data_IF_243977185142
#
_entry.id   IF_243977185142
#
_cell.length_a   1.000
_cell.length_b   1.000
_cell.length_c   1.000
_cell.angle_alpha   90.00
_cell.angle_beta   90.00
_cell.angle_gamma   90.00
#
_symmetry.space_group_name_H-M   'P 1'
#
loop_
_entity.id
_entity.type
_entity.pdbx_description
1 polymer ?
#
# COMPACT_ATOMS: atom_id res chain seq x y z
N UNK A 1 -9.87 24.18 -16.49
CA UNK A 1 -8.46 23.79 -16.64
C UNK A 1 -8.25 22.84 -15.81
N UNK A 2 -7.45 21.42 -16.42
CA UNK A 2 -8.01 20.73 -15.69
C UNK A 2 -6.51 19.99 -14.89
N UNK A 3 -6.47 20.26 -13.52
CA UNK A 3 -5.20 19.65 -12.67
C UNK A 3 -4.72 18.68 -12.95
N UNK A 4 -3.53 18.65 -13.29
CA UNK A 4 -2.77 16.89 -13.30
C UNK A 4 -2.55 16.62 -11.89
N UNK A 5 -2.65 15.43 -11.15
CA UNK A 5 -3.04 14.87 -9.94
C UNK A 5 -0.82 14.30 -9.92
N UNK A 6 -0.22 14.76 -8.97
CA UNK A 6 1.17 14.02 -9.18
C UNK A 6 1.28 12.61 -9.43
N UNK A 7 1.84 12.06 -9.74
CA UNK A 7 2.25 10.70 -9.73
C UNK A 7 3.60 10.26 -9.19
N UNK A 8 3.24 9.04 -8.66
CA UNK A 8 4.36 8.49 -7.63
C UNK A 8 4.78 7.06 -7.86
N UNK A 9 5.70 6.60 -7.94
CA UNK A 9 6.54 5.42 -8.07
C UNK A 9 6.04 4.43 -6.78
N UNK A 10 4.95 2.95 -7.32
CA UNK A 10 4.51 2.11 -6.37
C UNK A 10 4.52 0.87 -7.12
N UNK A 11 5.01 -0.51 -6.75
CA UNK A 11 5.01 -1.53 -7.53
C UNK A 11 3.37 -2.38 -7.16
N UNK A 12 3.26 -3.09 -7.99
CA UNK A 12 1.79 -3.27 -7.80
C UNK A 12 1.74 -4.84 -8.59
N UNK A 13 0.87 -5.93 -7.97
CA UNK A 13 1.07 -7.07 -8.25
C UNK A 13 0.53 -6.95 -9.89
N UNK A 14 1.13 -8.59 -10.52
CA UNK A 14 0.87 -8.70 -11.94
C UNK A 14 -0.62 -8.77 -11.83
N UNK A 15 -1.10 -9.77 -10.82
CA UNK A 15 -2.84 -10.45 -10.72
C UNK A 15 -3.26 -9.92 -10.08
N UNK A 16 -5.04 -9.73 -10.46
CA UNK A 16 -5.97 -8.75 -9.97
C UNK A 16 -6.43 -10.49 -8.47
N UNK A 17 -6.85 -10.07 -7.49
CA UNK A 17 -7.55 -10.79 -6.47
C UNK A 17 -8.88 -10.89 -6.03
N UNK A 18 -9.66 -11.56 -6.19
CA UNK A 18 -10.72 -11.69 -5.65
C UNK A 18 -11.38 -11.42 -4.10
N UNK A 19 -10.44 -12.56 -3.43
CA UNK A 19 -10.34 -12.28 -2.57
C UNK A 19 -8.97 -12.51 -1.54
N UNK A 20 -8.74 -12.14 -0.51
CA UNK A 20 -7.40 -11.90 0.04
C UNK A 20 -6.43 -13.44 -0.50
N UNK A 21 -5.52 -13.10 -0.73
CA UNK A 21 -5.01 -14.44 -1.10
C UNK A 21 -4.01 -15.51 -0.06
N UNK A 22 -4.13 -16.75 -0.20
CA UNK A 22 -4.02 -17.49 0.66
C UNK A 22 -2.32 -17.52 1.13
N UNK A 23 -1.65 -17.85 2.06
CA UNK A 23 -0.51 -18.01 2.55
C UNK A 23 0.25 -18.69 1.25
N UNK A 24 -0.29 -19.56 0.37
CA UNK A 24 0.37 -20.48 -0.66
C UNK A 24 0.58 -19.09 -2.04
N UNK A 25 -0.40 -18.46 -2.27
CA UNK A 25 -0.54 -17.83 -3.53
C UNK A 25 0.17 -16.38 -2.87
N UNK A 26 0.07 -16.18 -1.47
CA UNK A 26 0.72 -15.01 -1.29
C UNK A 26 2.32 -15.19 -1.43
N UNK A 27 3.12 -16.00 -2.15
CA UNK A 27 4.55 -16.62 -1.94
C UNK A 27 4.72 -16.39 -3.07
N UNK A 28 3.76 -16.51 -4.27
CA UNK A 28 4.14 -16.56 -5.88
C UNK A 28 3.22 -15.38 -6.17
N UNK A 29 2.89 -14.17 -6.00
CA UNK A 29 2.74 -13.11 -6.12
C UNK A 29 4.04 -12.49 -6.75
N UNK A 30 3.61 -11.78 -7.98
CA UNK A 30 5.17 -10.97 -8.46
C UNK A 30 4.33 -9.69 -8.65
N UNK A 31 5.49 -8.70 -8.65
CA UNK A 31 5.00 -6.94 -8.85
C UNK A 31 5.79 -6.40 -10.35
N UNK A 32 5.26 -4.98 -10.47
CA UNK A 32 5.89 -4.48 -11.30
C UNK A 32 6.06 -3.40 -10.79
N UNK A 33 6.71 -2.28 -11.07
CA UNK A 33 6.87 -1.32 -10.93
C UNK A 33 5.94 -0.41 -11.82
N UNK A 34 4.76 0.90 -10.92
CA UNK A 34 4.10 1.39 -11.77
C UNK A 34 4.03 3.12 -11.56
N UNK A 35 3.95 3.82 -12.56
CA UNK A 35 3.93 5.32 -12.24
C UNK A 35 2.30 5.51 -11.82
N UNK A 36 1.63 5.79 -11.08
CA UNK A 36 0.39 6.00 -10.69
C UNK A 36 0.22 7.22 -9.96
N UNK A 37 -0.87 8.15 -10.08
CA UNK A 37 -1.56 8.97 -8.85
C UNK A 37 -2.90 8.20 -7.49
N UNK A 38 -3.38 9.61 -6.98
CA UNK A 38 -3.71 8.88 -5.45
C UNK A 38 -5.33 7.77 -6.19
N UNK A 39 -6.00 8.72 -7.69
CA UNK A 39 -6.96 7.85 -7.69
C UNK A 39 -6.89 6.39 -8.67
N UNK A 40 -5.85 6.62 -9.71
CA UNK A 40 -4.74 5.19 -10.60
C UNK A 40 -4.82 4.25 -9.13
N UNK A 41 -4.20 4.11 -8.23
CA UNK A 41 -3.90 3.49 -7.21
C UNK A 41 -5.49 2.79 -6.28
N UNK A 42 -6.17 4.34 -6.21
CA UNK A 42 -7.13 3.56 -5.28
C UNK A 42 -8.39 2.35 -6.84
N UNK A 43 -8.22 2.90 -7.61
CA UNK A 43 -8.90 1.90 -8.85
C UNK A 43 -8.41 0.67 -9.06
N UNK A 44 -7.14 0.41 -8.83
CA UNK A 44 -6.35 -0.65 -8.71
C UNK A 44 -6.20 -1.43 -7.33
N UNK A 45 -6.57 -0.74 -6.58
CA UNK A 45 -7.30 -1.32 -4.74
C UNK A 45 -8.54 -2.19 -5.17
N UNK A 46 -10.01 -1.44 -5.74
CA UNK A 46 -10.55 -1.79 -5.67
C UNK A 46 -10.81 -2.39 -6.78
N UNK A 47 -10.01 -3.34 -7.55
CA UNK A 47 -9.93 -4.15 -8.67
C UNK A 47 -9.11 -5.27 -7.64
N UNK A 48 -8.64 -5.43 -6.95
CA UNK A 48 -7.77 -6.49 -6.22
C UNK A 48 -6.89 -6.73 -6.24
N UNK A 49 -5.97 -5.28 -6.92
CA UNK A 49 -4.21 -5.92 -7.29
C UNK A 49 -3.64 -5.46 -5.55
N UNK A 50 -2.77 -6.12 -5.23
CA UNK A 50 -1.88 -5.94 -4.37
C UNK A 50 -0.72 -4.63 -4.73
N UNK A 51 -0.27 -4.18 -3.54
CA UNK A 51 0.53 -2.95 -3.94
C UNK A 51 1.34 -2.93 -3.00
N UNK A 52 3.31 -2.73 -3.06
CA UNK A 52 3.91 -2.96 -1.95
C UNK A 52 5.06 -1.38 -2.39
N UNK A 53 6.43 -1.25 -1.70
CA UNK A 53 7.16 -0.45 -2.45
C UNK A 53 8.00 -0.46 -3.08
N UNK A 54 8.90 -0.24 -3.66
CA UNK A 54 10.12 -0.31 -4.87
C UNK A 54 11.25 -1.04 -3.86
N UNK A 55 11.52 -2.17 -4.63
CA UNK A 55 12.44 -2.92 -3.88
C UNK A 55 13.68 -3.35 -5.61
N UNK A 56 14.81 -3.38 -4.96
CA UNK A 56 15.90 -3.76 -5.36
C UNK A 56 15.13 -5.12 -6.49
N UNK A 57 15.88 -5.64 -7.81
CA UNK A 57 15.64 -6.45 -8.12
C UNK A 57 16.33 -6.60 -9.38
N UNK A 58 16.90 -7.64 -10.54
CA UNK A 58 17.99 -7.74 -11.40
C UNK A 58 16.76 -8.19 -12.45
N UNK A 59 15.24 -7.73 -12.71
CA UNK A 59 14.36 -8.45 -13.46
C UNK A 59 13.34 -6.91 -13.15
N UNK A 60 12.70 -6.85 -14.17
CA UNK A 60 11.32 -5.98 -13.91
C UNK A 60 10.45 -6.07 -13.03
N UNK A 61 10.08 -7.52 -13.11
CA UNK A 61 9.39 -8.30 -12.24
C UNK A 61 9.94 -8.67 -11.48
N UNK A 62 9.47 -8.80 -10.11
CA UNK A 62 10.21 -9.09 -8.68
C UNK A 62 8.90 -9.87 -8.01
N UNK A 63 9.35 -10.92 -6.86
CA UNK A 63 8.48 -11.84 -6.44
C UNK A 63 8.79 -11.70 -4.88
N UNK A 64 7.88 -12.19 -3.90
CA UNK A 64 7.76 -11.47 -2.56
C UNK A 64 9.16 -11.85 -2.07
N UNK A 65 9.98 -12.42 -2.01
CA UNK A 65 11.39 -13.08 -1.97
C UNK A 65 12.46 -11.81 -2.05
N UNK A 66 11.99 -11.19 -2.92
CA UNK A 66 13.11 -9.88 -3.27
C UNK A 66 12.42 -8.76 -2.35
N UNK A 67 11.13 -8.64 -1.30
CA UNK A 67 11.07 -7.83 -0.58
C UNK A 67 11.29 -7.97 0.85
N UNK A 68 13.34 -7.20 0.66
CA UNK A 68 13.72 -7.46 2.38
C UNK A 68 14.14 -6.07 2.13
N UNK A 69 14.50 -5.98 3.43
CA UNK A 69 15.61 -4.79 4.06
C UNK A 69 16.56 -4.68 3.10
N UNK A 70 17.37 -5.56 2.53
CA UNK A 70 18.56 -4.89 2.08
C UNK A 70 18.28 -4.57 0.75
N UNK A 71 16.76 -5.01 0.37
CA UNK A 71 16.61 -4.78 -1.45
C UNK A 71 15.74 -3.83 -1.24
N UNK A 72 15.29 -2.90 -0.33
CA UNK A 72 14.51 -1.55 -0.34
C UNK A 72 14.82 -0.88 -0.68
N UNK A 73 14.64 0.05 -2.06
CA UNK A 73 15.32 1.24 -2.29
C UNK A 73 14.01 2.45 -1.83
N UNK A 74 13.12 2.57 -2.27
CA UNK A 74 12.05 3.65 -1.85
C UNK A 74 10.92 3.60 -1.66
N UNK A 75 10.24 4.54 -1.15
CA UNK A 75 8.76 4.59 -1.27
C UNK A 75 8.06 6.42 -0.86
N UNK A 76 7.33 6.67 -1.68
CA UNK A 76 6.21 7.52 -1.29
C UNK A 76 5.17 7.61 -0.71
N UNK A 77 4.37 6.22 -0.34
CA UNK A 77 3.44 5.73 0.50
C UNK A 77 4.06 5.08 1.80
N UNK A 78 3.38 5.33 2.74
CA UNK A 78 3.31 4.34 3.89
C UNK A 78 1.66 4.16 4.63
N UNK A 79 1.53 2.65 4.65
CA UNK A 79 0.28 2.35 5.29
C UNK A 79 -0.25 2.09 6.73
N UNK A 80 -1.24 2.26 7.45
CA UNK A 80 -1.22 1.83 8.90
C UNK A 80 -2.65 0.90 8.79
N UNK A 81 -2.44 -0.21 9.08
CA UNK A 81 -3.44 -1.44 9.13
C UNK A 81 -3.64 -1.63 10.86
N UNK A 82 -5.04 -1.18 10.53
CA UNK A 82 -5.95 -1.07 11.50
C UNK A 82 -6.84 -2.27 11.47
N UNK A 83 -6.54 -3.75 12.76
CA UNK A 83 -7.20 -4.74 13.05
C UNK A 83 -7.43 -4.76 14.23
N UNK A 84 -8.84 -5.61 14.08
CA UNK A 84 -9.61 -6.16 15.13
C UNK A 84 -9.90 -4.63 15.86
N UNK A 85 -10.03 -3.44 15.62
CA UNK A 85 -10.59 -2.13 16.66
C UNK A 85 -11.36 -1.75 16.83
N UNK A 86 -12.03 -1.20 17.46
CA UNK A 86 -13.61 -0.94 18.21
C UNK A 86 -13.25 0.14 17.32
N UNK A 87 -12.95 0.97 16.85
CA UNK A 87 -13.06 2.37 16.09
C UNK A 87 -13.64 2.07 14.58
N UNK A 88 -14.77 2.15 14.37
CA UNK A 88 -14.97 1.96 12.91
C UNK A 88 -14.13 3.15 11.73
N UNK A 89 -14.27 2.76 10.46
CA UNK A 89 -13.96 3.51 9.35
C UNK A 89 -13.97 4.91 9.57
N UNK A 90 -15.16 5.61 9.76
CA UNK A 90 -15.94 6.59 9.72
C UNK A 90 -15.23 7.21 11.04
N UNK A 91 -15.26 7.12 12.19
CA UNK A 91 -15.13 7.29 13.37
C UNK A 91 -13.23 7.73 13.46
N UNK A 92 -12.28 6.92 12.40
CA UNK A 92 -10.55 7.15 12.19
C UNK A 92 -10.71 8.37 11.20
N UNK A 93 -11.89 8.71 10.63
CA UNK A 93 -11.66 9.29 9.43
C UNK A 93 -11.93 11.35 10.58
N UNK A 94 -12.70 11.29 11.18
CA UNK A 94 -13.31 12.16 11.50
C UNK A 94 -12.13 12.55 13.14
N UNK A 95 -11.67 11.78 13.48
CA UNK A 95 -10.46 12.22 14.51
C UNK A 95 -9.23 12.12 13.98
N UNK A 96 -8.86 11.46 13.43
CA UNK A 96 -7.39 11.35 12.57
C UNK A 96 -6.82 13.05 12.44
N UNK A 97 -5.83 13.42 13.12
CA UNK A 97 -5.26 14.75 12.75
C UNK A 97 -5.48 15.12 11.69
N UNK A 98 -4.04 14.06 10.83
CA UNK A 98 -3.72 13.91 8.94
C UNK A 98 -4.32 12.97 8.27
N UNK A 99 -5.15 13.07 7.69
CA UNK A 99 -5.89 12.35 6.55
C UNK A 99 -5.40 11.84 5.79
N UNK A 100 -5.86 10.61 5.81
CA UNK A 100 -5.10 9.21 4.75
C UNK A 100 -5.72 9.52 3.32
N UNK A 101 -4.70 9.81 2.15
CA UNK A 101 -5.05 10.00 0.60
C UNK A 101 -5.91 8.97 0.28
N UNK A 102 -6.03 7.69 1.14
CA UNK A 102 -7.03 6.71 0.55
C UNK A 102 -7.28 5.70 1.87
N UNK A 103 -7.98 5.34 2.45
CA UNK A 103 -8.85 5.15 3.44
C UNK A 103 -9.85 3.65 2.47
N UNK A 104 -9.68 2.45 3.32
CA UNK A 104 -10.53 1.66 2.62
C UNK A 104 -10.72 0.14 3.63
N UNK A 105 -11.87 -0.71 3.63
CA UNK A 105 -11.84 -1.95 4.54
C UNK A 105 -11.23 -3.22 3.82
N UNK A 106 -10.38 -3.82 4.54
CA UNK A 106 -9.48 -4.69 3.98
C UNK A 106 -10.39 -5.98 4.32
N UNK A 107 -10.16 -7.13 3.33
CA UNK A 107 -11.22 -8.10 3.25
C UNK A 107 -11.81 -8.78 4.11
N UNK A 108 -10.46 -8.59 5.58
CA UNK A 108 -11.21 -9.33 6.47
C UNK A 108 -12.02 -8.63 7.58
N UNK A 109 -12.36 -7.33 6.91
CA UNK A 109 -13.51 -6.30 7.64
C UNK A 109 -14.74 -6.92 7.70
N UNK A 110 -15.34 -7.30 8.72
CA UNK A 110 -16.71 -8.01 8.91
C UNK A 110 -17.79 -6.55 9.97
N UNK A 111 -18.79 -6.23 9.38
CA UNK A 111 -19.24 -4.92 9.86
C UNK A 111 -19.56 -5.37 11.37
N UNK A 112 -19.37 -4.66 12.26
CA UNK A 112 -20.07 -4.99 14.07
C UNK A 112 -19.41 -5.61 14.94
N UNK A 113 -18.54 -7.24 13.81
CA UNK A 113 -17.79 -7.98 14.49
C UNK A 113 -16.21 -7.37 14.44
N UNK A 114 -15.53 -7.22 13.66
CA UNK A 114 -13.78 -7.08 13.59
C UNK A 114 -14.01 -5.89 12.38
N UNK A 115 -13.45 -4.75 12.83
CA UNK A 115 -12.96 -3.38 11.73
C UNK A 115 -11.97 -3.53 11.58
N UNK A 116 -11.70 -3.45 10.46
CA UNK A 116 -10.30 -4.11 9.51
C UNK A 116 -10.05 -3.04 8.83
N UNK A 117 -9.64 -2.09 8.61
CA UNK A 117 -8.95 -1.09 7.61
C UNK A 117 -7.72 -0.82 7.25
N UNK A 118 -7.56 -0.04 6.23
CA UNK A 118 -6.00 0.57 5.89
C UNK A 118 -5.98 1.71 5.44
N UNK A 119 -5.34 2.43 6.15
CA UNK A 119 -5.26 3.82 5.68
C UNK A 119 -3.51 4.21 5.54
N UNK A 120 -3.87 4.52 4.16
CA UNK A 120 -2.56 4.96 3.08
C UNK A 120 -2.75 6.80 2.96
N UNK A 121 -0.83 6.86 3.22
CA UNK A 121 -0.29 8.10 3.29
C UNK A 121 0.56 8.24 1.98
N UNK A 122 -0.01 9.41 1.57
CA UNK A 122 1.06 9.62 0.17
C UNK A 122 1.64 10.87 0.50
N UNK A 123 3.28 10.84 0.08
CA UNK A 123 4.15 12.08 0.77
C UNK A 123 4.61 12.64 -0.92
N UNK A 124 4.89 13.66 -0.73
CA UNK A 124 5.34 14.89 -1.24
C UNK A 124 6.68 14.39 -1.69
N UNK A 125 7.19 13.71 -0.90
CA UNK A 125 9.15 13.25 -0.93
C UNK A 125 9.10 11.88 -0.92
N UNK A 126 10.07 11.46 -1.63
CA UNK A 126 10.64 9.93 -2.17
C UNK A 126 11.00 9.73 -0.56
N UNK A 127 10.98 8.68 -0.07
CA UNK A 127 11.61 8.00 1.30
C UNK A 127 12.53 6.87 0.66
N UNK A 128 13.88 7.48 0.75
CA UNK A 128 14.74 6.61 0.38
C UNK A 128 15.81 5.22 1.29
N UNK A 129 16.09 4.28 0.75
CA UNK A 129 16.61 3.48 1.73
C UNK A 129 17.43 4.15 2.83
N UNK A 130 18.67 4.90 2.71
CA UNK A 130 19.65 5.34 3.34
C UNK A 130 19.14 6.72 4.79
N UNK A 131 17.47 6.95 4.61
CA UNK A 131 16.74 8.02 5.25
C UNK A 131 16.39 6.89 6.19
N UNK A 132 16.21 5.72 5.97
CA UNK A 132 14.84 4.99 7.10
C UNK A 132 15.67 4.91 8.10
N UNK A 133 17.07 4.35 8.05
CA UNK A 133 18.17 4.13 8.82
C UNK A 133 17.87 4.56 10.41
N UNK A 134 17.83 6.57 9.66
CA UNK A 134 18.15 7.33 10.32
C UNK A 134 17.21 7.95 11.28
N UNK A 135 15.96 7.12 11.45
CA UNK A 135 14.26 7.34 11.57
C UNK A 135 14.59 6.07 12.94
N UNK A 136 15.00 5.48 12.88
CA UNK A 136 15.32 4.62 14.10
C UNK A 136 16.52 4.87 15.26
N UNK A 137 17.00 6.02 14.95
CA UNK A 137 18.30 6.22 15.84
C UNK A 137 17.86 7.01 17.10
#
# INVERSE_FOLDING_TARGET
MKIEKEKFDISVSLKKFEQKPSNHEWKFIKYIKQSVDVDMLCDLIKQGFCFCHIFKSNDIVFSVKDKTIANFLSTQTVWIDLDDTFVTINEFYDFVSIKPSILYSTPSNIIGVNNRFRAVYVFDELIESNKIGRAHV
#
